data_IF_357548462780
#
_entry.id   IF_357548462780
#
_cell.length_a   1.000
_cell.length_b   1.000
_cell.length_c   1.000
_cell.angle_alpha   90.00
_cell.angle_beta   90.00
_cell.angle_gamma   90.00
#
_symmetry.space_group_name_H-M   'P 1'
#
loop_
_entity.id
_entity.type
_entity.pdbx_description
1 polymer ?
#
# COMPACT_ATOMS: atom_id res chain seq x y z
N UNK A 1 9.91 -54.48 -0.68
CA UNK A 1 9.58 -55.55 0.14
C UNK A 1 10.03 -55.24 1.26
N UNK A 2 8.93 -55.47 2.32
CA UNK A 2 8.70 -55.41 3.56
C UNK A 2 9.73 -56.22 4.99
N UNK A 3 10.82 -55.71 6.10
CA UNK A 3 10.04 -56.00 7.14
C UNK A 3 11.45 -56.89 7.32
N UNK A 4 11.64 -56.99 8.88
CA UNK A 4 11.17 -56.01 10.06
C UNK A 4 11.81 -56.31 11.32
N UNK A 5 11.77 -55.62 12.70
CA UNK A 5 12.56 -55.81 13.41
C UNK A 5 12.27 -54.68 14.81
N UNK A 6 12.04 -54.26 15.79
CA UNK A 6 11.26 -55.16 17.33
C UNK A 6 11.11 -54.22 18.25
N UNK A 7 10.03 -53.73 18.94
CA UNK A 7 9.52 -52.66 19.51
C UNK A 7 9.99 -53.89 21.04
N UNK A 8 10.28 -52.88 21.95
CA UNK A 8 10.33 -53.44 23.44
C UNK A 8 9.96 -51.78 24.08
N UNK A 9 8.45 -51.90 24.79
CA UNK A 9 8.36 -50.77 25.86
C UNK A 9 9.01 -50.78 27.39
N UNK A 10 8.39 -49.80 28.24
CA UNK A 10 8.69 -49.70 29.77
C UNK A 10 9.84 -49.07 30.07
N UNK A 11 9.53 -47.93 30.98
CA UNK A 11 8.59 -47.32 31.56
C UNK A 11 9.13 -46.31 32.39
N UNK A 12 8.01 -45.00 32.29
CA UNK A 12 7.33 -44.01 33.18
C UNK A 12 8.90 -43.09 33.95
N UNK A 13 9.10 -41.60 33.64
CA UNK A 13 9.00 -40.82 34.40
C UNK A 13 8.70 -39.36 33.66
N UNK A 14 7.71 -38.95 33.62
CA UNK A 14 7.35 -37.21 33.55
C UNK A 14 7.56 -36.36 34.64
N UNK A 15 8.03 -35.22 34.12
CA UNK A 15 8.23 -33.92 34.81
C UNK A 15 9.57 -33.22 34.16
N UNK A 16 9.23 -31.88 33.49
CA UNK A 16 8.32 -30.52 33.64
C UNK A 16 8.78 -30.13 32.53
N UNK A 17 7.98 -29.12 32.03
CA UNK A 17 7.84 -27.67 31.26
C UNK A 17 6.89 -27.74 29.96
N UNK A 18 6.44 -26.76 30.17
CA UNK A 18 4.74 -26.89 29.24
C UNK A 18 5.14 -25.99 27.61
N UNK A 19 4.39 -26.79 26.65
CA UNK A 19 4.59 -26.74 25.53
C UNK A 19 2.45 -25.74 25.26
N UNK A 20 3.38 -24.35 25.23
CA UNK A 20 1.95 -23.23 24.90
C UNK A 20 1.58 -23.63 23.44
N UNK A 21 0.55 -24.48 23.57
CA UNK A 21 -0.13 -24.31 22.32
C UNK A 21 -1.61 -23.66 22.37
N UNK A 22 -1.02 -22.47 21.47
CA UNK A 22 -2.23 -21.84 21.35
C UNK A 22 -3.72 -22.14 20.54
N UNK A 23 -4.35 -23.15 21.36
CA UNK A 23 -5.54 -23.26 20.11
C UNK A 23 -6.79 -22.36 20.53
N UNK A 24 -6.97 -21.21 19.81
CA UNK A 24 -8.02 -20.92 19.80
C UNK A 24 -9.20 -21.29 18.51
N UNK A 25 -9.77 -22.31 19.93
CA UNK A 25 -10.96 -22.57 19.20
C UNK A 25 -12.02 -21.56 19.20
N UNK A 26 -12.78 -21.50 18.31
CA UNK A 26 -14.26 -20.72 18.26
C UNK A 26 -15.33 -21.66 18.94
N UNK A 27 -15.50 -21.72 19.42
CA UNK A 27 -17.23 -22.22 20.22
C UNK A 27 -17.90 -21.43 21.20
N UNK A 28 -19.11 -22.30 20.94
CA UNK A 28 -19.91 -20.81 22.12
C UNK A 28 -20.50 -21.32 23.59
N UNK A 29 -19.79 -19.81 24.22
CA UNK A 29 -20.07 -20.80 25.30
C UNK A 29 -21.92 -20.64 26.07
N UNK A 30 -22.24 -21.35 26.62
CA UNK A 30 -23.75 -21.52 27.38
C UNK A 30 -23.23 -20.66 28.62
N UNK A 31 -24.09 -19.64 28.73
CA UNK A 31 -24.40 -19.19 29.83
C UNK A 31 -26.14 -18.82 30.29
N UNK A 32 -26.39 -19.65 31.40
CA UNK A 32 -27.82 -19.70 31.83
C UNK A 32 -28.96 -18.56 31.40
N UNK A 33 -29.95 -18.81 31.15
CA UNK A 33 -31.07 -18.06 30.27
C UNK A 33 -32.00 -17.63 31.02
N UNK A 34 -32.08 -17.74 32.49
CA UNK A 34 -33.48 -17.57 33.19
C UNK A 34 -33.16 -15.95 33.99
N UNK A 35 -31.71 -15.51 34.37
CA UNK A 35 -31.60 -13.88 35.08
C UNK A 35 -31.27 -13.16 34.13
N UNK A 36 -30.95 -13.16 32.68
CA UNK A 36 -31.01 -12.31 31.47
C UNK A 36 -31.72 -12.10 31.34
N UNK A 37 -33.13 -12.65 31.40
CA UNK A 37 -34.60 -12.65 30.60
C UNK A 37 -34.92 -11.26 31.48
N UNK A 38 -34.81 -11.23 33.16
CA UNK A 38 -35.16 -10.29 33.44
C UNK A 38 -34.08 -8.82 33.62
N UNK A 39 -32.88 -9.18 33.44
CA UNK A 39 -32.53 -7.87 32.99
C UNK A 39 -32.78 -7.38 31.54
N UNK A 40 -32.65 -8.52 30.66
CA UNK A 40 -33.41 -7.41 29.63
C UNK A 40 -34.80 -7.09 29.12
N UNK A 41 -35.48 -7.53 30.51
CA UNK A 41 -36.86 -7.06 30.52
C UNK A 41 -36.81 -5.39 30.96
N UNK A 42 -35.80 -5.42 31.95
CA UNK A 42 -36.03 -3.81 32.26
C UNK A 42 -35.16 -2.83 31.88
N UNK A 43 -34.19 -3.90 31.02
CA UNK A 43 -33.85 -2.90 30.01
C UNK A 43 -34.15 -2.47 28.66
N UNK A 44 -35.18 -2.95 28.78
CA UNK A 44 -36.22 -2.46 27.56
C UNK A 44 -37.23 -1.63 28.19
N UNK A 45 -37.91 -1.67 29.35
CA UNK A 45 -38.61 -0.59 29.94
C UNK A 45 -37.37 0.61 30.30
N UNK A 46 -36.73 0.96 30.55
CA UNK A 46 -35.20 1.88 30.56
C UNK A 46 -35.45 2.22 28.84
N UNK A 47 -34.95 1.57 28.34
CA UNK A 47 -35.02 1.97 26.88
C UNK A 47 -36.07 2.21 26.40
N UNK A 48 -37.56 2.45 26.62
CA UNK A 48 -38.84 2.42 26.46
C UNK A 48 -39.04 4.12 26.86
N UNK A 49 -38.72 4.25 28.23
CA UNK A 49 -38.69 5.62 28.80
C UNK A 49 -38.06 6.65 28.56
N UNK A 50 -36.16 6.17 28.45
CA UNK A 50 -35.76 7.00 27.58
C UNK A 50 -36.18 7.45 26.17
N UNK A 51 -36.58 6.23 25.32
CA UNK A 51 -37.54 6.66 23.91
C UNK A 51 -38.64 7.92 24.25
N UNK A 52 -39.26 7.66 25.13
CA UNK A 52 -40.03 8.40 25.80
C UNK A 52 -40.20 10.41 25.92
N UNK A 53 -39.03 10.08 26.61
CA UNK A 53 -37.83 11.28 26.74
C UNK A 53 -37.50 12.44 26.02
N UNK A 54 -37.05 11.42 24.81
CA UNK A 54 -36.26 11.70 23.86
C UNK A 54 -37.19 12.39 22.42
N UNK A 55 -38.33 12.29 22.86
CA UNK A 55 -39.48 13.39 21.99
C UNK A 55 -38.73 14.55 21.64
N UNK A 56 -38.60 15.28 22.49
CA UNK A 56 -37.80 16.47 22.09
C UNK A 56 -36.88 16.72 21.52
N UNK A 57 -35.83 15.83 20.93
CA UNK A 57 -34.38 15.99 20.19
C UNK A 57 -34.95 15.64 18.64
N UNK A 58 -35.35 16.35 17.93
CA UNK A 58 -35.75 16.16 16.45
C UNK A 58 -34.48 16.82 15.89
N UNK A 59 -33.82 16.78 16.11
CA UNK A 59 -32.28 17.20 15.52
C UNK A 59 -31.46 16.20 15.08
N UNK A 60 -31.07 15.06 15.65
CA UNK A 60 -30.50 14.03 15.71
C UNK A 60 -30.87 12.90 14.75
N UNK A 61 -32.14 12.63 14.02
CA UNK A 61 -32.59 11.96 12.87
C UNK A 61 -32.02 12.70 12.03
N UNK A 62 -32.11 13.90 11.69
CA UNK A 62 -31.49 14.08 10.34
C UNK A 62 -30.16 14.62 10.09
N UNK A 63 -29.37 14.72 11.21
CA UNK A 63 -28.13 14.23 11.04
C UNK A 63 -27.49 12.50 10.69
N UNK A 64 -27.89 11.86 11.62
CA UNK A 64 -27.78 10.58 10.90
C UNK A 64 -28.35 10.25 9.30
N UNK A 65 -29.43 11.23 9.35
CA UNK A 65 -30.13 10.71 7.91
C UNK A 65 -28.97 11.38 6.96
N UNK A 66 -28.98 12.33 6.76
CA UNK A 66 -27.52 12.93 5.96
C UNK A 66 -26.46 12.45 6.12
N UNK A 67 -26.22 11.64 7.36
CA UNK A 67 -24.58 10.82 7.25
C UNK A 67 -24.82 9.34 6.34
N UNK A 68 -26.25 8.79 6.21
CA UNK A 68 -26.17 7.02 6.03
C UNK A 68 -26.60 7.70 4.22
N UNK A 69 -27.18 8.98 3.94
CA UNK A 69 -27.59 9.36 2.68
C UNK A 69 -26.39 9.56 1.93
N UNK A 70 -25.18 10.52 2.48
CA UNK A 70 -23.74 10.73 1.93
C UNK A 70 -23.38 9.16 1.89
N UNK A 71 -23.04 8.21 2.84
CA UNK A 71 -22.85 6.87 2.95
C UNK A 71 -23.35 5.81 1.63
N UNK A 72 -24.71 6.36 1.37
CA UNK A 72 -25.57 5.27 0.46
C UNK A 72 -25.01 6.53 -1.04
N UNK A 73 -25.29 7.65 -1.43
CA UNK A 73 -24.79 8.28 -1.98
C UNK A 73 -23.16 8.34 -2.49
N UNK A 74 -22.27 8.00 -1.91
CA UNK A 74 -21.08 7.51 -1.85
C UNK A 74 -20.53 5.85 -2.11
N UNK A 75 -21.56 5.24 -1.55
CA UNK A 75 -21.53 4.15 -2.38
C UNK A 75 -22.25 3.54 -4.13
N UNK A 76 -23.11 4.30 -4.21
CA UNK A 76 -23.49 5.13 -5.91
C UNK A 76 -22.23 5.36 -6.29
N UNK A 77 -21.75 5.82 -6.11
CA UNK A 77 -20.86 7.20 -6.99
C UNK A 77 -19.19 6.12 -7.24
N UNK A 78 -19.31 5.04 -6.18
CA UNK A 78 -17.81 4.30 -6.82
C UNK A 78 -18.21 3.04 -7.10
N UNK A 79 -19.59 2.48 -7.61
CA UNK A 79 -20.51 1.52 -8.08
C UNK A 79 -20.28 0.97 -9.42
N UNK A 80 -19.54 1.25 -10.19
CA UNK A 80 -19.65 1.22 -11.70
C UNK A 80 -18.20 0.27 -11.70
N UNK A 81 -17.19 0.41 -10.69
CA UNK A 81 -15.90 -1.06 -11.30
C UNK A 81 -16.29 -2.18 -10.48
N UNK A 82 -17.23 -2.17 -9.96
CA UNK A 82 -17.13 -3.46 -8.91
C UNK A 82 -18.10 -4.82 -9.76
N UNK A 83 -18.38 -4.04 -11.16
CA UNK A 83 -19.06 -5.17 -12.23
C UNK A 83 -18.29 -5.90 -13.04
N UNK A 84 -16.47 -5.61 -13.30
CA UNK A 84 -15.60 -5.60 -13.90
C UNK A 84 -15.12 -7.17 -13.78
N UNK A 85 -14.71 -7.31 -12.21
CA UNK A 85 -14.59 -8.39 -11.73
C UNK A 85 -14.36 -8.75 -10.26
N UNK A 86 -14.01 -9.74 -10.20
CA UNK A 86 -14.50 -10.15 -8.39
C UNK A 86 -12.93 -10.91 -7.94
N UNK A 87 -12.41 -11.38 -8.56
CA UNK A 87 -11.17 -11.99 -8.38
C UNK A 87 -9.80 -11.30 -8.91
N UNK A 88 -8.71 -11.19 -8.33
CA UNK A 88 -7.37 -10.67 -8.94
C UNK A 88 -6.62 -11.82 -8.20
N UNK A 89 -5.13 -12.03 -9.49
CA UNK A 89 -4.21 -12.69 -8.74
C UNK A 89 -2.95 -11.67 -9.13
N UNK A 90 -2.10 -11.10 -8.19
CA UNK A 90 -1.13 -10.83 -8.04
C UNK A 90 0.24 -11.55 -8.42
N UNK A 91 0.79 -11.05 -9.43
CA UNK A 91 2.15 -12.14 -8.92
C UNK A 91 3.64 -11.14 -9.14
N UNK A 92 4.69 -11.20 -8.20
CA UNK A 92 5.89 -10.12 -8.42
C UNK A 92 5.54 -8.58 -8.46
N UNK A 93 4.35 -8.20 -7.98
CA UNK A 93 4.30 -7.07 -7.95
C UNK A 93 2.94 -6.72 -7.04
N UNK A 94 2.74 -5.15 -6.72
CA UNK A 94 2.08 -4.50 -5.82
C UNK A 94 1.88 -2.89 -6.03
N UNK A 95 0.75 -2.59 -5.40
CA UNK A 95 0.28 -1.00 -5.79
C UNK A 95 1.52 -0.38 -4.87
N UNK A 96 2.21 -0.75 -4.02
CA UNK A 96 3.14 -0.54 -3.01
C UNK A 96 4.38 -0.09 -2.98
N UNK A 97 4.90 -0.95 -4.55
CA UNK A 97 6.12 -1.22 -5.14
C UNK A 97 6.21 0.54 -5.37
N UNK A 98 7.83 0.35 -4.85
CA UNK A 98 8.31 2.21 -5.12
C UNK A 98 8.77 2.35 -6.89
N UNK A 99 8.61 0.90 -7.68
CA UNK A 99 8.45 1.49 -8.79
C UNK A 99 6.82 1.43 -9.53
N UNK A 100 5.95 1.27 -8.93
CA UNK A 100 4.21 1.11 -9.45
C UNK A 100 3.44 2.36 -9.72
N UNK A 101 4.12 3.51 -9.50
CA UNK A 101 3.65 4.39 -9.50
C UNK A 101 4.60 5.87 -9.90
N UNK A 102 4.16 6.57 -10.85
CA UNK A 102 5.32 7.85 -11.24
C UNK A 102 5.55 8.95 -10.41
N UNK A 103 6.21 8.91 -9.71
CA UNK A 103 6.93 10.37 -8.72
C UNK A 103 6.36 11.87 -9.45
N UNK A 104 6.76 12.23 -10.45
CA UNK A 104 6.80 13.26 -11.36
C UNK A 104 6.35 13.22 -12.52
N UNK A 105 5.22 12.89 -12.76
CA UNK A 105 4.68 12.63 -14.06
C UNK A 105 5.09 14.03 -15.29
N UNK A 106 4.44 15.05 -14.57
CA UNK A 106 4.42 16.26 -15.46
C UNK A 106 6.07 16.75 -15.81
N UNK A 107 7.34 15.94 -14.96
CA UNK A 107 8.41 16.56 -15.61
C UNK A 107 8.67 15.72 -16.59
N UNK A 108 8.40 14.34 -17.04
CA UNK A 108 8.30 13.46 -18.08
C UNK A 108 7.81 14.25 -19.19
N UNK A 109 6.26 14.33 -18.82
CA UNK A 109 5.45 15.03 -20.04
C UNK A 109 5.68 16.38 -20.59
N UNK A 110 6.67 17.39 -19.86
CA UNK A 110 7.55 18.38 -20.31
C UNK A 110 8.55 17.91 -20.83
N UNK A 111 9.60 17.00 -20.94
CA UNK A 111 10.39 16.66 -21.23
C UNK A 111 10.33 15.92 -22.86
N UNK A 112 9.12 15.27 -23.22
CA UNK A 112 8.53 15.07 -24.30
C UNK A 112 7.85 16.26 -25.13
N UNK A 113 7.20 16.92 -24.43
CA UNK A 113 6.81 18.52 -25.18
C UNK A 113 7.74 19.16 -25.85
N UNK A 114 8.94 19.34 -24.95
CA UNK A 114 10.33 19.80 -25.47
C UNK A 114 10.76 19.60 -26.38
N UNK A 115 10.70 17.98 -26.19
CA UNK A 115 11.62 17.24 -27.64
C UNK A 115 10.70 17.18 -29.04
N UNK A 116 9.40 17.23 -28.99
CA UNK A 116 8.55 17.60 -29.46
C UNK A 116 8.21 18.98 -30.41
N UNK A 117 9.29 20.04 -29.82
CA UNK A 117 8.57 21.16 -30.00
C UNK A 117 7.50 21.97 -29.85
N UNK A 118 6.80 21.19 -28.52
CA UNK A 118 5.55 21.90 -28.61
C UNK A 118 6.27 22.89 -27.14
N UNK A 119 5.66 24.50 -27.84
CA UNK A 119 5.96 25.46 -26.44
C UNK A 119 4.98 25.49 -25.15
N UNK A 120 5.76 26.18 -24.51
CA UNK A 120 5.79 25.33 -22.99
C UNK A 120 4.78 26.84 -22.60
N UNK A 121 4.23 27.71 -23.23
CA UNK A 121 3.17 28.26 -22.25
C UNK A 121 2.04 28.23 -22.70
N UNK A 122 1.74 26.70 -23.50
CA UNK A 122 0.38 26.63 -23.62
C UNK A 122 -0.23 26.22 -22.89
N UNK A 123 -1.79 26.62 -23.02
CA UNK A 123 -2.39 25.78 -21.86
C UNK A 123 -2.76 24.39 -21.91
N UNK A 124 -3.32 23.65 -20.97
CA UNK A 124 -3.01 22.14 -20.85
C UNK A 124 -3.79 21.46 -22.27
N UNK A 125 -5.12 22.24 -22.42
CA UNK A 125 -5.59 21.55 -23.43
C UNK A 125 -5.23 21.28 -24.95
N UNK A 126 -4.21 23.23 -25.41
CA UNK A 126 -3.45 23.35 -26.52
C UNK A 126 -2.31 22.49 -26.71
N UNK A 127 -1.66 22.03 -25.45
CA UNK A 127 -0.25 21.14 -25.11
C UNK A 127 -0.71 20.11 -25.91
N UNK A 128 -1.98 19.32 -25.36
CA UNK A 128 -2.64 17.92 -25.58
C UNK A 128 -2.81 17.78 -26.73
N UNK A 129 -3.50 19.53 -27.81
CA UNK A 129 -4.02 19.17 -28.85
C UNK A 129 -2.09 18.94 -29.89
N UNK A 130 -0.87 19.89 -29.46
CA UNK A 130 0.31 19.87 -30.20
C UNK A 130 0.53 18.43 -30.25
N UNK A 131 0.54 17.88 -28.98
CA UNK A 131 1.04 16.64 -28.68
C UNK A 131 1.00 14.95 -29.89
N UNK A 132 -0.77 15.56 -29.85
CA UNK A 132 -1.82 14.80 -30.54
C UNK A 132 -1.15 14.50 -32.12
N UNK A 133 -0.68 15.86 -32.28
CA UNK A 133 -0.45 16.48 -34.38
C UNK A 133 1.32 15.75 -34.49
N UNK A 134 1.46 15.08 -33.36
CA UNK A 134 3.43 14.86 -33.40
C UNK A 134 3.22 13.66 -34.17
N UNK A 135 4.72 12.95 -34.68
CA UNK A 135 4.36 11.40 -35.14
C UNK A 135 4.72 11.12 -34.03
N UNK A 136 4.17 9.52 -34.10
CA UNK A 136 4.76 8.75 -32.38
C UNK A 136 5.67 8.33 -32.55
N UNK A 137 6.78 8.29 -33.69
CA UNK A 137 8.47 8.21 -33.81
C UNK A 137 8.55 9.17 -32.98
N UNK A 138 8.76 10.70 -33.24
CA UNK A 138 9.23 11.75 -32.13
C UNK A 138 9.01 11.38 -31.25
N UNK A 139 7.66 11.20 -30.45
CA UNK A 139 7.18 11.39 -29.18
C UNK A 139 8.36 10.16 -28.52
N UNK A 140 8.34 8.82 -28.93
CA UNK A 140 8.83 7.58 -28.96
C UNK A 140 10.58 7.88 -28.59
N UNK A 141 10.87 8.82 -29.66
CA UNK A 141 12.94 9.26 -29.93
C UNK A 141 13.39 10.41 -28.41
N UNK A 142 11.81 10.66 -27.86
CA UNK A 142 12.12 11.56 -26.72
C UNK A 142 13.08 10.59 -25.91
N UNK A 143 14.55 11.48 -25.17
CA UNK A 143 15.55 10.81 -24.26
C UNK A 143 15.05 10.83 -22.80
N UNK A 144 14.18 10.04 -22.78
CA UNK A 144 13.35 10.03 -21.20
C UNK A 144 14.29 9.01 -20.23
N UNK A 145 15.28 8.98 -19.14
CA UNK A 145 16.08 8.51 -18.69
C UNK A 145 15.01 8.38 -16.96
N UNK A 146 14.78 7.25 -16.85
CA UNK A 146 13.96 6.82 -15.38
C UNK A 146 15.44 7.14 -14.89
N UNK A 147 14.97 7.56 -13.04
CA UNK A 147 15.80 7.07 -12.43
C UNK A 147 16.03 5.43 -12.08
N UNK A 148 17.20 4.66 -11.51
CA UNK A 148 17.31 3.17 -11.09
C UNK A 148 15.89 2.93 -9.94
N UNK A 149 15.37 2.00 -10.00
CA UNK A 149 14.65 1.74 -9.46
C UNK A 149 13.14 2.44 -9.35
N UNK A 150 13.25 2.96 -10.39
CA UNK A 150 11.33 3.99 -10.35
C UNK A 150 11.12 3.98 -12.02
N UNK A 151 10.25 4.22 -12.19
CA UNK A 151 8.98 4.56 -13.53
C UNK A 151 9.12 5.93 -14.07
N UNK A 152 9.36 6.24 -15.05
CA UNK A 152 9.31 7.55 -15.88
C UNK A 152 7.85 7.52 -15.91
N UNK A 153 7.62 6.85 -16.76
CA UNK A 153 6.13 6.59 -17.52
C UNK A 153 5.27 5.34 -16.99
N UNK A 154 3.85 5.59 -16.08
CA UNK A 154 3.21 4.78 -15.84
C UNK A 154 2.27 5.05 -14.83
N UNK A 155 1.67 4.62 -14.03
CA UNK A 155 0.24 4.74 -13.22
C UNK A 155 0.42 6.40 -12.53
N UNK A 156 -0.24 7.07 -12.19
CA UNK A 156 0.33 8.38 -11.59
C UNK A 156 -1.22 8.92 -10.77
N UNK A 157 -0.48 9.21 -9.63
CA UNK A 157 -2.01 9.90 -8.79
C UNK A 157 -2.96 11.65 -9.88
N UNK A 158 -3.97 11.05 -10.35
CA UNK A 158 -4.74 11.92 -10.71
C UNK A 158 -6.36 12.47 -9.87
N UNK A 159 -6.07 12.09 -8.99
CA UNK A 159 -7.47 11.90 -8.10
C UNK A 159 -8.73 11.84 -8.91
N UNK A 160 -8.57 10.98 -9.66
CA UNK A 160 -9.68 10.00 -11.22
C UNK A 160 -10.39 8.93 -10.80
N UNK A 161 -8.77 8.54 -11.06
CA UNK A 161 -8.63 6.66 -11.61
C UNK A 161 -7.90 6.48 -10.41
N UNK A 162 -6.71 7.02 -9.97
CA UNK A 162 -6.42 6.40 -9.00
C UNK A 162 -6.24 7.95 -7.60
N UNK A 163 -6.90 7.63 -6.44
CA UNK A 163 -6.96 8.64 -5.47
C UNK A 163 -6.43 7.89 -4.15
N UNK A 164 -6.24 9.22 -3.17
CA UNK A 164 -5.49 8.48 -2.08
C UNK A 164 -6.53 8.39 -0.89
N UNK A 165 -7.48 8.16 -1.35
CA UNK A 165 -9.05 8.53 -0.59
C UNK A 165 -9.49 9.67 0.36
N UNK A 166 -8.12 10.50 0.27
CA UNK A 166 -8.53 12.01 0.54
C UNK A 166 -9.08 13.05 -0.19
N UNK A 167 -9.99 12.45 -0.44
CA UNK A 167 -10.75 13.95 -1.95
C UNK A 167 -11.10 14.71 -0.93
N UNK A 168 -10.25 16.07 -1.24
CA UNK A 168 -11.19 17.21 -1.01
C UNK A 168 -12.52 17.29 -1.29
N UNK A 169 -13.38 17.58 -0.84
CA UNK A 169 -14.46 17.87 -1.56
C UNK A 169 -14.31 19.22 -2.03
N UNK A 170 -14.20 18.83 -3.76
CA UNK A 170 -13.88 19.90 -4.54
C UNK A 170 -14.81 20.90 -4.16
N UNK A 171 -15.21 21.91 -3.65
CA UNK A 171 -16.18 22.88 -3.99
C UNK A 171 -17.02 22.80 -5.44
N UNK A 172 -18.47 22.97 -5.54
CA UNK A 172 -18.77 22.68 -6.77
C UNK A 172 -18.92 24.07 -7.45
N UNK A 173 -18.55 25.39 -6.86
CA UNK A 173 -18.25 26.88 -7.45
C UNK A 173 -17.19 27.48 -7.32
N UNK A 174 -16.07 26.95 -8.27
CA UNK A 174 -15.58 27.89 -9.10
C UNK A 174 -15.15 27.20 -10.85
N UNK A 175 -15.59 27.88 -11.36
CA UNK A 175 -14.91 27.57 -12.61
C UNK A 175 -13.86 29.01 -12.80
N UNK A 176 -13.11 28.68 -12.16
CA UNK A 176 -11.69 29.44 -13.08
C UNK A 176 -10.13 28.86 -12.13
N UNK A 177 -9.47 28.99 -13.31
CA UNK A 177 -7.80 28.55 -12.75
C UNK A 177 -7.35 27.98 -12.12
N UNK A 178 -6.91 26.15 -11.93
CA UNK A 178 -5.62 26.11 -11.21
C UNK A 178 -4.52 25.95 -12.19
N UNK A 179 -4.49 27.11 -12.35
CA UNK A 179 -2.85 26.85 -12.86
C UNK A 179 -1.70 25.98 -12.14
N UNK A 180 -1.15 25.17 -13.14
CA UNK A 180 -0.46 24.77 -12.25
C UNK A 180 0.91 25.04 -12.31
N UNK A 181 1.31 26.35 -11.48
CA UNK A 181 1.83 27.12 -11.14
C UNK A 181 3.87 26.75 -11.71
N UNK A 182 4.07 27.19 -12.43
CA UNK A 182 5.32 26.49 -13.14
C UNK A 182 6.53 27.60 -12.77
N UNK A 183 6.10 27.97 -11.72
CA UNK A 183 7.69 28.80 -11.23
C UNK A 183 7.93 28.34 -9.88
N UNK A 184 9.48 27.65 -9.58
CA UNK A 184 10.53 27.89 -9.23
C UNK A 184 11.67 27.29 -9.28
N UNK A 185 12.55 27.84 -9.91
CA UNK A 185 14.05 27.51 -10.15
C UNK A 185 14.63 27.67 -8.99
N UNK A 186 15.60 28.09 -8.09
CA UNK A 186 16.94 28.70 -8.02
C UNK A 186 17.00 29.83 -6.61
N UNK A 187 17.15 28.89 -5.62
CA UNK A 187 18.53 29.31 -4.55
C UNK A 187 19.26 28.56 -3.84
N UNK A 188 20.03 28.08 -3.79
CA UNK A 188 20.70 27.14 -3.11
C UNK A 188 21.15 27.69 -1.78
N UNK A 189 21.16 26.84 -0.24
CA UNK A 189 21.52 27.07 0.93
C UNK A 189 20.78 26.66 1.60
N UNK A 190 19.19 26.00 1.56
CA UNK A 190 18.49 26.18 2.98
C UNK A 190 17.79 24.70 2.77
N UNK A 191 18.27 24.02 3.52
CA UNK A 191 18.10 22.64 4.37
C UNK A 191 16.13 22.93 4.54
N UNK A 192 15.43 22.06 4.04
CA UNK A 192 13.56 22.08 4.13
C UNK A 192 13.38 22.07 5.51
N UNK A 193 12.73 23.08 6.15
CA UNK A 193 12.00 22.66 7.99
C UNK A 193 11.89 20.98 7.98
N UNK A 194 12.26 20.92 9.33
CA UNK A 194 11.05 19.44 9.54
C UNK A 194 9.65 19.98 9.03
N UNK A 195 9.00 18.85 8.63
CA UNK A 195 7.54 19.05 8.70
C UNK A 195 6.77 18.79 9.74
N UNK A 196 6.59 19.87 10.55
CA UNK A 196 5.31 20.05 11.42
C UNK A 196 4.17 19.25 10.40
N UNK A 197 3.82 18.41 10.67
CA UNK A 197 2.68 17.13 9.81
C UNK A 197 1.86 17.98 8.91
N UNK A 198 1.88 17.91 8.20
CA UNK A 198 1.88 18.90 6.79
C UNK A 198 0.65 17.94 6.46
N UNK A 199 -0.64 18.47 6.38
CA UNK A 199 -2.36 17.58 6.07
C UNK A 199 -1.97 17.28 4.52
N UNK A 200 -0.92 17.69 3.71
CA UNK A 200 -0.95 17.83 2.24
C UNK A 200 -0.78 16.20 2.00
N UNK A 201 -1.09 15.06 1.69
CA UNK A 201 -1.07 14.14 1.57
C UNK A 201 0.33 14.32 0.14
N UNK A 202 -0.11 14.76 -0.72
CA UNK A 202 0.78 15.15 -1.97
C UNK A 202 2.16 15.35 -1.99
N UNK A 203 2.11 16.17 -1.15
CA UNK A 203 3.36 16.31 -0.14
C UNK A 203 4.24 15.69 0.38
N UNK A 204 3.69 14.58 1.16
CA UNK A 204 3.90 13.03 1.39
C UNK A 204 4.25 12.07 0.47
N UNK A 205 3.28 11.76 -0.61
CA UNK A 205 3.51 11.17 -1.23
C UNK A 205 5.22 11.33 -2.54
N UNK A 206 5.19 12.90 -3.18
CA UNK A 206 6.35 13.26 -3.47
C UNK A 206 7.56 12.98 -2.61
N UNK A 207 7.81 12.83 -1.58
CA UNK A 207 8.74 12.67 -0.43
C UNK A 207 8.84 11.17 -0.13
N UNK A 208 7.89 10.46 -0.03
CA UNK A 208 8.35 9.15 0.70
C UNK A 208 7.38 7.88 -0.07
N UNK A 209 7.07 8.52 -1.16
CA UNK A 209 6.02 7.24 -2.39
C UNK A 209 4.88 7.20 -1.55
N UNK A 210 3.83 6.82 -2.74
CA UNK A 210 2.67 6.96 -2.34
C UNK A 210 2.41 5.45 -1.11
N UNK A 211 3.22 4.45 -1.29
CA UNK A 211 2.88 3.70 -0.06
C UNK A 211 2.74 4.23 0.95
N UNK A 212 4.52 4.82 1.40
CA UNK A 212 4.70 5.41 2.81
C UNK A 212 3.37 6.54 3.09
N UNK A 213 3.23 7.18 2.26
CA UNK A 213 1.82 8.42 2.38
C UNK A 213 0.49 7.78 2.69
N UNK A 214 0.17 6.99 1.91
CA UNK A 214 -0.99 6.11 2.32
C UNK A 214 -0.90 5.41 3.55
N UNK A 215 -0.31 5.15 4.13
CA UNK A 215 0.20 3.97 5.03
C UNK A 215 -0.24 4.82 6.30
N UNK A 216 0.92 6.15 6.21
CA UNK A 216 0.97 6.73 7.83
C UNK A 216 -0.07 7.41 8.05
N UNK A 217 -1.03 7.88 6.94
CA UNK A 217 -2.46 8.90 7.02
C UNK A 217 -3.54 7.37 6.99
N UNK A 218 -4.62 7.50 8.23
CA UNK A 218 -5.03 6.07 9.28
C UNK A 218 -6.81 6.43 8.05
N UNK A 219 -6.64 7.89 7.33
CA UNK A 219 -8.18 8.49 6.86
C UNK A 219 -7.85 7.31 5.31
N UNK A 220 -6.63 7.72 4.78
CA UNK A 220 -6.27 7.04 2.83
C UNK A 220 -6.06 5.70 3.21
N UNK A 221 -5.51 4.84 4.48
CA UNK A 221 -5.20 3.41 4.67
C UNK A 221 -6.67 3.02 4.96
N UNK A 222 -7.90 3.67 5.53
CA UNK A 222 -9.19 3.03 5.81
C UNK A 222 -9.60 2.77 4.46
N UNK A 223 -9.43 3.62 3.42
CA UNK A 223 -10.23 4.16 2.37
C UNK A 223 -9.36 2.97 1.07
N UNK A 224 -8.11 3.03 1.29
CA UNK A 224 -7.72 2.01 0.36
C UNK A 224 -8.24 -0.13 0.65
N UNK A 225 -8.03 0.22 2.08
CA UNK A 225 -8.54 -1.50 2.65
C UNK A 225 -9.31 -1.56 2.33
N UNK A 226 -10.80 -0.94 2.12
CA UNK A 226 -12.02 -0.76 1.84
C UNK A 226 -12.14 -0.77 0.49
N UNK A 227 -11.41 -0.27 -0.44
CA UNK A 227 -11.42 -0.78 -1.69
C UNK A 227 -10.53 -2.10 -2.27
N UNK A 228 -9.49 -2.34 -1.65
CA UNK A 228 -8.41 -3.35 -1.51
C UNK A 228 -9.47 -5.01 -1.03
N UNK A 229 -10.34 -4.42 0.31
CA UNK A 229 -10.96 -6.05 0.60
C UNK A 229 -12.21 -6.34 -0.18
N UNK A 230 -12.89 -5.63 -0.97
CA UNK A 230 -13.73 -5.95 -1.94
C UNK A 230 -13.98 -7.02 -3.19
N UNK A 231 -12.30 -7.45 -3.00
CA UNK A 231 -12.02 -8.21 -4.25
C UNK A 231 -11.47 -9.88 -3.69
N UNK A 232 -11.72 -11.04 -4.12
CA UNK A 232 -10.92 -12.23 -3.77
C UNK A 232 -9.43 -11.93 -4.13
N UNK A 233 -8.27 -11.74 -3.85
CA UNK A 233 -7.08 -11.89 -4.10
C UNK A 233 -6.02 -13.10 -3.49
N UNK A 234 -5.21 -13.39 -4.38
CA UNK A 234 -4.18 -13.90 -4.48
C UNK A 234 -2.82 -13.28 -4.73
N UNK A 235 -2.00 -13.70 -4.10
CA UNK A 235 -0.46 -13.26 -4.13
C UNK A 235 0.34 -14.29 -4.29
N UNK A 236 1.32 -13.54 -5.06
CA UNK A 236 2.75 -14.41 -4.86
C UNK A 236 4.11 -13.77 -5.41
N UNK A 237 4.92 -14.37 -4.90
CA UNK A 237 6.36 -13.69 -5.19
C UNK A 237 7.51 -15.19 -5.23
N UNK A 238 8.61 -15.01 -6.01
CA UNK A 238 9.36 -15.58 -6.52
C UNK A 238 10.55 -15.15 -5.27
N UNK A 239 11.32 -16.30 -5.47
CA UNK A 239 12.92 -16.23 -4.49
C UNK A 239 13.70 -15.17 -5.15
N UNK A 240 13.93 -14.95 -6.22
CA UNK A 240 14.82 -13.86 -6.59
C UNK A 240 14.16 -12.77 -8.24
N UNK A 241 13.26 -11.94 -7.20
CA UNK A 241 12.82 -10.86 -8.21
C UNK A 241 13.90 -9.18 -8.62
N UNK A 242 15.00 -9.40 -7.79
CA UNK A 242 16.04 -8.91 -8.41
C UNK A 242 16.78 -8.89 -8.97
N UNK A 243 16.49 -10.23 -9.67
CA UNK A 243 17.48 -10.91 -10.62
C UNK A 243 18.22 -9.71 -11.89
N UNK A 244 17.04 -9.14 -12.57
CA UNK A 244 17.38 -8.53 -13.57
C UNK A 244 18.28 -7.71 -13.10
N UNK A 245 18.35 -6.92 -12.09
CA UNK A 245 19.07 -5.43 -11.86
C UNK A 245 20.77 -6.05 -11.72
N UNK A 246 21.23 -7.38 -12.08
CA UNK A 246 22.18 -7.62 -12.34
C UNK A 246 22.26 -8.01 -13.22
N UNK A 247 24.40 -7.25 -14.32
CA UNK A 247 24.66 -8.10 -15.29
C UNK A 247 24.89 -8.77 -15.17
N UNK A 248 25.25 -9.73 -16.52
CA UNK A 248 25.88 -11.50 -16.76
C UNK A 248 26.94 -11.30 -15.98
N UNK A 249 27.88 -10.59 -15.50
CA UNK A 249 29.24 -10.54 -15.10
C UNK A 249 29.14 -11.12 -14.12
N UNK A 250 28.45 -10.23 -13.35
CA UNK A 250 27.67 -10.12 -11.82
C UNK A 250 27.21 -11.44 -11.62
N UNK A 251 26.42 -11.84 -12.14
CA UNK A 251 25.18 -13.28 -11.96
C UNK A 251 26.60 -14.52 -12.34
N UNK A 252 27.64 -14.60 -13.03
CA UNK A 252 28.44 -15.62 -13.32
C UNK A 252 29.59 -15.57 -12.19
N UNK A 253 30.32 -14.36 -11.81
CA UNK A 253 31.54 -14.10 -10.72
C UNK A 253 30.81 -13.38 -9.41
N UNK A 254 29.80 -12.93 -9.48
CA UNK A 254 29.88 -12.74 -8.10
C UNK A 254 30.03 -10.67 -8.29
N UNK A 255 29.41 -10.01 -7.23
CA UNK A 255 29.59 -8.93 -6.96
C UNK A 255 31.05 -8.28 -5.88
N UNK A 256 31.26 -7.21 -6.60
CA UNK A 256 32.93 -6.61 -5.19
C UNK A 256 31.61 -6.06 -4.03
N UNK A 257 32.22 -5.55 -2.67
CA UNK A 257 31.57 -4.86 -1.98
C UNK A 257 31.10 -3.28 -2.60
N UNK A 258 31.84 -2.45 -3.27
CA UNK A 258 32.10 -1.58 -3.93
C UNK A 258 30.58 -1.65 -4.47
N UNK A 259 30.78 -2.50 -5.42
CA UNK A 259 29.23 -2.73 -6.27
C UNK A 259 27.84 -2.46 -5.42
N UNK A 260 28.09 -3.48 -4.72
CA UNK A 260 27.03 -3.74 -3.28
C UNK A 260 26.54 -2.60 -3.32
N UNK A 261 27.55 -1.53 -2.48
CA UNK A 261 27.77 -0.33 -1.97
C UNK A 261 26.88 0.64 -2.45
N UNK A 262 27.20 0.80 -4.23
CA UNK A 262 26.59 1.56 -5.02
C UNK A 262 25.07 1.71 -5.28
N UNK A 263 24.81 0.26 -5.67
CA UNK A 263 23.48 -0.63 -5.80
C UNK A 263 22.61 -0.34 -4.94
N UNK A 264 23.16 -0.07 -3.63
CA UNK A 264 22.04 -0.10 -2.45
C UNK A 264 22.24 0.97 -2.27
N UNK A 265 23.36 2.42 -2.16
CA UNK A 265 23.01 3.69 -2.03
C UNK A 265 21.84 4.12 -3.33
N UNK A 266 22.04 3.52 -4.08
CA UNK A 266 21.29 4.19 -5.47
C UNK A 266 19.82 3.96 -5.09
N UNK A 267 20.09 2.92 -5.27
CA UNK A 267 18.19 2.44 -4.24
C UNK A 267 17.91 3.20 -3.65
N UNK A 268 18.59 3.69 -2.21
CA UNK A 268 17.93 4.25 -1.16
C UNK A 268 17.65 5.36 -1.39
N UNK A 269 18.84 6.42 -2.44
CA UNK A 269 18.33 8.03 -2.70
C UNK A 269 17.46 8.18 -3.26
N UNK A 270 17.10 7.22 -4.67
CA UNK A 270 15.96 6.86 -5.58
C UNK A 270 14.94 6.56 -4.72
N UNK A 271 14.69 5.87 -3.89
CA UNK A 271 13.22 5.53 -3.01
C UNK A 271 12.98 5.98 -1.71
N UNK A 272 13.73 6.65 -1.54
CA UNK A 272 13.84 7.46 0.11
C UNK A 272 14.28 8.84 0.32
N UNK A 273 13.43 9.62 0.69
CA UNK A 273 13.91 11.46 1.02
C UNK A 273 14.73 11.23 1.94
N UNK A 274 14.55 10.80 3.33
CA UNK A 274 15.04 11.30 4.59
C UNK A 274 15.78 9.92 5.10
N UNK A 275 16.60 10.13 6.27
CA UNK A 275 17.15 9.39 7.08
C UNK A 275 18.01 8.03 6.10
N UNK A 276 18.76 8.51 4.96
CA UNK A 276 19.65 7.58 4.01
C UNK A 276 20.35 7.09 4.61
N UNK A 277 21.34 7.85 5.15
CA UNK A 277 22.67 7.21 6.18
C UNK A 277 21.76 6.12 7.08
N UNK A 278 20.82 5.94 7.92
CA UNK A 278 20.53 5.02 8.20
C UNK A 278 20.11 3.88 8.28
N UNK A 279 19.04 4.26 7.31
CA UNK A 279 18.60 3.25 6.32
C UNK A 279 19.44 2.67 5.22
N UNK A 280 20.45 3.18 4.73
CA UNK A 280 21.64 2.79 3.88
C UNK A 280 22.41 1.41 5.07
N UNK A 281 22.71 2.37 6.50
CA UNK A 281 23.11 1.02 7.36
C UNK A 281 22.37 0.05 7.85
N UNK A 282 21.19 0.11 8.32
CA UNK A 282 20.50 -0.67 8.56
C UNK A 282 20.41 -2.07 7.53
N UNK A 283 20.09 -1.46 6.30
CA UNK A 283 19.91 -2.86 5.55
C UNK A 283 21.20 -3.35 4.91
N UNK A 284 22.82 -2.49 5.03
CA UNK A 284 23.75 -3.58 5.23
C UNK A 284 23.89 -4.26 6.41
N UNK A 285 23.48 -3.89 7.31
CA UNK A 285 23.49 -4.78 8.57
C UNK A 285 22.59 -5.88 8.60
N UNK A 286 21.53 -5.63 8.47
CA UNK A 286 20.79 -7.04 8.31
C UNK A 286 20.88 -8.12 7.31
N UNK A 287 21.42 -7.47 6.05
CA UNK A 287 21.80 -8.77 5.16
C UNK A 287 23.31 -8.67 4.65
N UNK A 288 24.02 -8.59 5.91
CA UNK A 288 25.39 -8.63 5.82
C UNK A 288 25.06 -10.54 6.75
N UNK A 289 25.72 -11.34 6.50
CA UNK A 289 25.82 -12.62 6.96
C UNK A 289 27.22 -12.60 7.84
N UNK A 290 27.11 -12.12 9.29
CA UNK A 290 28.13 -11.78 9.80
C UNK A 290 28.55 -13.39 10.75
N UNK A 291 27.98 -14.35 10.60
CA UNK A 291 28.73 -15.81 10.79
C UNK A 291 29.81 -16.00 10.19
N UNK A 292 29.85 -15.58 8.62
CA UNK A 292 30.95 -15.49 7.81
C UNK A 292 32.04 -14.37 7.32
N UNK A 293 33.37 -14.48 8.56
CA UNK A 293 34.24 -13.51 8.43
C UNK A 293 34.33 -13.31 6.52
N UNK A 294 34.60 -14.05 5.54
CA UNK A 294 35.54 -14.11 4.31
C UNK A 294 34.19 -13.90 3.72
N UNK A 295 34.11 -12.71 2.97
CA UNK A 295 32.87 -12.10 2.02
C UNK A 295 33.20 -12.72 0.77
N UNK A 296 32.79 -13.80 -0.18
CA UNK A 296 33.22 -14.15 -1.04
C UNK A 296 32.21 -13.01 -2.13
N UNK A 297 32.34 -12.99 -3.43
CA UNK A 297 31.70 -12.12 -4.26
C UNK A 297 30.05 -12.59 -4.72
N UNK A 298 30.22 -14.00 -5.14
CA UNK A 298 28.74 -14.26 -4.77
C UNK A 298 28.15 -14.69 -3.89
N UNK A 299 28.17 -14.54 -2.28
CA UNK A 299 27.97 -14.27 -1.34
C UNK A 299 27.17 -13.11 -1.24
N UNK A 300 27.80 -12.21 -1.38
CA UNK A 300 27.65 -10.25 -1.68
C UNK A 300 26.80 -10.27 -2.18
N UNK A 301 26.81 -11.20 -3.78
CA UNK A 301 25.52 -10.60 -5.07
C UNK A 301 24.22 -11.56 -4.00
N UNK A 302 24.26 -12.65 -3.84
CA UNK A 302 22.90 -13.15 -3.25
C UNK A 302 22.69 -12.14 -2.33
N UNK A 303 23.26 -11.96 -0.67
CA UNK A 303 22.56 -11.04 -0.30
C UNK A 303 21.92 -9.57 -0.69
N UNK A 304 23.03 -8.86 -1.99
CA UNK A 304 22.19 -8.00 -2.21
C UNK A 304 21.24 -8.13 -2.97
N UNK A 305 20.84 -9.35 -3.69
CA UNK A 305 19.52 -10.01 -4.79
C UNK A 305 18.61 -9.72 -3.03
N UNK A 306 18.60 -10.30 -2.59
CA UNK A 306 17.51 -10.57 -1.31
C UNK A 306 17.36 -9.29 -0.95
N UNK A 307 18.42 -8.45 -0.60
CA UNK A 307 17.93 -7.24 0.57
C UNK A 307 16.97 -6.44 -0.81
N UNK A 308 17.23 -6.68 -2.43
CA UNK A 308 16.21 -5.71 -3.24
C UNK A 308 15.36 -6.36 -3.34
N UNK A 309 15.03 -7.95 -3.49
CA UNK A 309 13.90 -8.53 -3.99
C UNK A 309 12.71 -8.13 -2.80
N UNK A 310 13.22 -7.77 -1.37
CA UNK A 310 12.38 -8.18 -0.37
C UNK A 310 11.72 -6.33 -0.46
N UNK A 311 12.86 -4.94 -0.59
CA UNK A 311 12.71 -4.09 -0.39
C UNK A 311 11.74 -3.75 -1.80
N UNK A 312 11.63 -4.48 -2.93
CA UNK A 312 10.66 -3.62 -4.01
C UNK A 312 9.95 -4.70 -4.28
N UNK A 313 9.65 -5.43 -4.04
CA UNK A 313 8.79 -6.46 -4.36
C UNK A 313 8.11 -7.11 -3.24
N UNK A 314 8.85 -7.98 -2.45
CA UNK A 314 8.22 -9.22 -1.32
C UNK A 314 7.92 -8.20 -0.47
N UNK A 315 8.24 -7.04 0.21
CA UNK A 315 7.72 -6.70 1.39
C UNK A 315 6.51 -5.35 0.91
N UNK A 316 6.53 -4.88 -0.29
CA UNK A 316 5.41 -4.42 -0.61
C UNK A 316 3.55 -5.47 -0.37
N UNK A 317 4.63 -6.68 -1.50
CA UNK A 317 3.51 -7.45 -1.92
C UNK A 317 3.03 -8.13 -0.31
N UNK A 318 3.53 -8.36 1.30
CA UNK A 318 3.14 -8.97 1.61
C UNK A 318 2.56 -7.84 3.03
N UNK A 319 2.49 -6.40 3.20
CA UNK A 319 2.03 -5.56 3.50
C UNK A 319 0.65 -5.61 2.95
N UNK A 320 0.78 -5.75 1.31
CA UNK A 320 -0.69 -5.89 0.62
C UNK A 320 -1.11 -6.76 1.01
N UNK A 321 -0.91 -8.41 1.31
CA UNK A 321 -1.19 -9.39 2.14
C UNK A 321 -2.19 -9.16 3.31
N UNK A 322 -1.71 -8.58 4.36
CA UNK A 322 -1.60 -7.94 5.48
C UNK A 322 -3.14 -6.78 5.44
N UNK A 323 -3.23 -5.84 4.98
CA UNK A 323 -4.34 -4.71 4.61
C UNK A 323 -5.35 -5.65 3.68
N UNK A 324 -5.18 -6.79 3.35
CA UNK A 324 -6.52 -7.49 2.48
C UNK A 324 -6.48 -8.02 3.43
N UNK A 325 -6.41 -8.79 4.36
CA UNK A 325 -6.67 -9.94 5.06
C UNK A 325 -6.81 -9.55 6.58
N UNK A 326 -6.33 -8.44 6.96
CA UNK A 326 -6.75 -7.75 8.29
C UNK A 326 -8.23 -6.86 7.89
N UNK A 327 -8.61 -6.53 7.09
CA UNK A 327 -10.20 -6.46 7.32
C UNK A 327 -11.32 -7.26 6.99
N UNK A 328 -11.04 -8.56 5.98
CA UNK A 328 -11.86 -9.90 6.51
C UNK A 328 -11.72 -10.73 7.71
N UNK A 329 -10.85 -10.75 8.37
CA UNK A 329 -11.00 -10.98 9.88
C UNK A 329 -12.39 -10.27 10.76
N UNK A 330 -12.93 -9.29 10.31
CA UNK A 330 -14.17 -8.19 11.04
C UNK A 330 -15.24 -9.20 10.05
N UNK A 331 -15.24 -9.36 8.76
CA UNK A 331 -16.17 -9.89 8.02
C UNK A 331 -17.05 -11.07 8.43
N UNK A 332 -16.19 -11.97 9.32
CA UNK A 332 -16.41 -12.91 9.59
C UNK A 332 -17.42 -13.00 10.77
N UNK A 333 -17.71 -12.18 11.43
CA UNK A 333 -18.02 -11.89 12.77
C UNK A 333 -19.78 -10.93 12.48
N UNK A 334 -20.09 -10.53 11.12
CA UNK A 334 -21.45 -10.18 10.63
C UNK A 334 -22.01 -10.86 9.93
N UNK A 335 -21.77 -12.05 9.44
CA UNK A 335 -22.68 -12.79 8.80
C UNK A 335 -22.91 -14.46 9.23
N UNK A 336 -22.78 -14.48 10.85
CA UNK A 336 -23.68 -15.45 11.07
C UNK A 336 -25.29 -15.38 12.04
N UNK A 337 -25.62 -13.83 11.47
CA UNK A 337 -27.13 -13.55 12.14
C UNK A 337 -27.90 -13.25 10.55
N UNK A 338 -27.96 -13.80 10.41
CA UNK A 338 -29.27 -13.71 9.00
C UNK A 338 -30.10 -14.88 9.41
N UNK A 339 -31.38 -14.89 10.58
CA UNK A 339 -32.59 -15.82 10.39
C UNK A 339 -32.80 -16.43 9.57
N UNK A 340 -32.90 -17.85 9.29
CA UNK A 340 -33.81 -18.51 8.66
C UNK A 340 -34.86 -18.44 9.25
N UNK A 341 -35.87 -17.20 9.08
CA UNK A 341 -37.45 -17.68 8.80
C UNK A 341 -37.65 -18.43 7.81
N UNK A 342 -38.40 -19.53 8.46
CA UNK A 342 -39.17 -20.24 7.91
C UNK A 342 -39.93 -21.06 8.58
#
# INVERSE_FOLDING_TARGET
MASPLKETKDDHNDEDYPKEKDKRQCGPERKNTTERSLLEKKMRRLSMEIRRLNIENNLDETLNISKDQMEYENMQRQNYIWLLFHRAILMSGSALSPWALVRDPARYARQVAKHAACPRDLSHTELLKCLREKPLELLLSTPVVAPEFTTAFGPSIDGVIIDTGLSETRPANNKDSHSYDYHTQNSPGRPPPPPSASENINEAIAAGGYGNAVLSNAIAKKAMVSKLTRYDLLLGVVKAEAFFTFTGDDIQYGIEPDRRSKILRTFVKNTYRYHLSEILATIINEYTDWERPVQHPVNIRDETLEALSDAMVVAPSVNTADLHSSARSVRCNIRSTFAMKH
#
